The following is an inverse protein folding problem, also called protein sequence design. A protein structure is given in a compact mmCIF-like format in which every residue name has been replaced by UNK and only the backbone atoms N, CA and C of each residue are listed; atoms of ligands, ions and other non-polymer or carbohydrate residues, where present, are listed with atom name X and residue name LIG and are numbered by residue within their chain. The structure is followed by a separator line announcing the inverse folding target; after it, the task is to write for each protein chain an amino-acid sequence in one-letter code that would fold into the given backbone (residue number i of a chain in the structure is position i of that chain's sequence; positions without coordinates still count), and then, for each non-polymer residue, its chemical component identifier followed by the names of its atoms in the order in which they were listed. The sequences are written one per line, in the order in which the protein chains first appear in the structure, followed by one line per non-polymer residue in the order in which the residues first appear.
data_IF_005853059967
#
_entry.id   IF_005853059967
#
_cell.length_a   1.000
_cell.length_b   1.000
_cell.length_c   1.000
_cell.angle_alpha   90.00
_cell.angle_beta   90.00
_cell.angle_gamma   90.00
#
_symmetry.space_group_name_H-M   'P 1'
#
loop_
_entity.id
_entity.type
_entity.pdbx_description
1 polymer ?
#
# COMPACT_ATOMS: atom_id res chain seq x y z
N UNK A 1 -27.23 14.18 -16.15
CA UNK A 1 -26.14 13.74 -15.90
C UNK A 1 -26.01 12.09 -15.64
N UNK A 2 -25.59 11.33 -16.43
CA UNK A 2 -25.46 10.15 -15.87
C UNK A 2 -24.62 9.45 -15.12
N UNK A 3 -24.34 9.33 -13.89
CA UNK A 3 -23.23 8.93 -13.15
C UNK A 3 -22.80 7.61 -13.92
N UNK A 4 -21.87 7.31 -14.73
CA UNK A 4 -21.45 6.05 -15.14
C UNK A 4 -20.84 5.60 -14.47
N UNK A 5 -21.37 4.69 -13.08
CA UNK A 5 -20.90 3.42 -12.08
C UNK A 5 -19.95 2.67 -12.95
N UNK A 6 -18.69 2.87 -12.49
CA UNK A 6 -17.64 1.81 -13.04
C UNK A 6 -17.63 0.64 -12.30
N UNK A 7 -17.26 -0.35 -13.11
CA UNK A 7 -18.01 -1.72 -12.87
C UNK A 7 -17.11 -1.87 -11.06
N UNK A 8 -17.57 -2.95 -10.45
CA UNK A 8 -17.05 -2.55 -8.88
C UNK A 8 -15.50 -3.44 -9.14
N UNK A 9 -15.12 -4.37 -9.82
CA UNK A 9 -14.15 -4.84 -9.93
C UNK A 9 -12.91 -3.65 -10.38
N UNK A 10 -13.11 -3.05 -11.32
CA UNK A 10 -11.94 -1.64 -11.79
C UNK A 10 -11.78 -0.69 -10.26
N UNK A 11 -12.32 -0.99 -9.22
CA UNK A 11 -12.07 -0.55 -8.28
C UNK A 11 -11.25 -1.18 -7.20
N UNK A 12 -11.91 -2.22 -6.75
CA UNK A 12 -11.64 -3.48 -6.06
C UNK A 12 -10.38 -3.77 -5.64
N UNK A 13 -9.89 -4.39 -7.03
CA UNK A 13 -8.11 -5.01 -7.71
C UNK A 13 -7.21 -4.34 -7.25
N UNK A 14 -7.50 -2.97 -8.00
CA UNK A 14 -6.55 -1.92 -8.13
C UNK A 14 -6.11 -1.67 -6.13
N UNK A 15 -7.48 -1.37 -5.45
CA UNK A 15 -6.98 -0.74 -4.01
C UNK A 15 -6.57 -1.86 -2.69
N UNK A 16 -6.74 -3.29 -3.64
CA UNK A 16 -6.65 -4.97 -2.90
C UNK A 16 -4.97 -4.75 -3.19
N UNK A 17 -4.54 -4.45 -4.21
CA UNK A 17 -2.93 -4.29 -4.82
C UNK A 17 -2.21 -3.57 -4.11
N UNK A 18 -2.30 -2.31 -3.75
CA UNK A 18 -1.58 -1.24 -3.33
C UNK A 18 -1.86 -1.39 -1.78
N UNK A 19 -3.40 -2.05 -1.03
CA UNK A 19 -3.63 -1.88 -0.08
C UNK A 19 -2.68 -3.58 0.55
N UNK A 20 -2.53 -4.47 -0.22
CA UNK A 20 -1.12 -5.47 -0.09
C UNK A 20 -0.01 -5.02 0.32
N UNK A 21 0.40 -4.10 -0.79
CA UNK A 21 1.74 -3.28 -0.11
C UNK A 21 1.98 -2.74 1.03
N UNK A 22 0.48 -2.16 1.23
CA UNK A 22 0.27 -1.69 2.50
C UNK A 22 0.76 -2.34 3.76
N UNK A 23 0.14 -3.86 3.45
CA UNK A 23 0.40 -4.38 4.43
C UNK A 23 1.70 -5.44 4.43
N UNK A 24 2.89 -5.51 3.27
CA UNK A 24 3.91 -5.29 3.23
C UNK A 24 4.75 -5.04 4.44
N UNK A 25 4.72 -3.42 3.70
CA UNK A 25 5.40 -2.40 4.74
C UNK A 25 4.05 -0.85 4.46
N UNK A 26 4.46 -0.42 5.72
CA UNK A 26 3.30 0.46 5.91
C UNK A 26 3.00 1.85 4.87
N UNK A 27 3.99 2.35 4.61
CA UNK A 27 4.42 3.52 3.78
C UNK A 27 4.71 3.12 2.33
N UNK A 28 5.03 1.45 1.71
CA UNK A 28 4.74 1.20 0.28
C UNK A 28 3.59 1.86 -0.06
N UNK A 29 2.72 1.24 -0.02
CA UNK A 29 1.39 1.31 -0.46
C UNK A 29 1.26 2.94 -0.84
N UNK A 30 0.64 3.59 0.44
CA UNK A 30 0.34 5.20 -0.14
C UNK A 30 1.53 5.91 -0.95
N UNK A 31 3.09 5.66 -0.79
CA UNK A 31 3.99 5.90 -1.67
C UNK A 31 4.45 5.92 -3.23
N UNK A 32 3.71 4.35 -3.53
CA UNK A 32 3.46 3.87 -5.03
C UNK A 32 2.31 5.03 -5.49
N UNK A 33 1.25 4.32 -4.85
CA UNK A 33 -0.17 5.61 -5.18
C UNK A 33 0.35 6.80 -5.09
N UNK A 34 0.92 7.66 -4.28
CA UNK A 34 0.96 9.10 -4.08
C UNK A 34 2.11 9.31 -5.77
N UNK A 35 3.18 8.26 -6.02
CA UNK A 35 3.77 8.68 -7.10
C UNK A 35 2.86 8.50 -8.74
N UNK A 36 1.84 7.67 -8.64
CA UNK A 36 1.02 7.28 -9.25
C UNK A 36 0.19 8.59 -9.90
N UNK A 37 -0.58 8.88 -8.93
CA UNK A 37 -1.40 10.12 -8.62
C UNK A 37 -0.66 11.51 -8.74
N UNK A 38 0.56 11.68 -8.74
CA UNK A 38 1.78 12.87 -8.68
C UNK A 38 1.66 12.81 -10.29
N UNK A 39 1.99 11.83 -11.11
CA UNK A 39 2.30 12.05 -12.57
C UNK A 39 0.54 12.20 -13.45
N UNK A 40 -0.29 12.52 -12.77
CA UNK A 40 -1.63 12.11 -14.06
C UNK A 40 -2.15 13.35 -13.41
N UNK A 41 -3.05 13.65 -13.67
CA UNK A 41 -4.49 14.60 -13.81
C UNK A 41 -5.02 13.95 -12.63
N UNK A 42 -5.27 15.04 -11.50
CA UNK A 42 -6.46 14.18 -10.47
C UNK A 42 -7.51 14.39 -10.94
N UNK A 43 -8.73 12.88 -10.45
CA UNK A 43 -9.71 12.80 -11.24
C UNK A 43 -10.15 14.01 -9.92
N UNK A 44 -11.86 14.82 -11.09
CA UNK A 44 -12.23 15.58 -10.58
C UNK A 44 -12.98 14.93 -8.96
N UNK A 45 -13.44 13.65 -8.39
CA UNK A 45 -13.74 13.20 -7.18
C UNK A 45 -12.70 13.26 -6.54
N UNK A 46 -11.50 13.20 -6.57
CA UNK A 46 -10.26 13.07 -6.12
C UNK A 46 -9.77 14.62 -5.57
N UNK A 47 -9.98 15.48 -6.75
CA UNK A 47 -9.63 16.80 -6.28
C UNK A 47 -10.47 17.85 -5.38
N UNK A 48 -11.46 17.33 -5.27
CA UNK A 48 -12.14 17.96 -4.08
C UNK A 48 -12.45 17.15 -2.66
N UNK A 49 -11.76 16.21 -2.83
CA UNK A 49 -11.51 15.59 -1.52
C UNK A 49 -10.18 16.12 -0.66
N UNK A 50 -10.41 15.77 0.11
CA UNK A 50 -8.95 15.99 1.27
C UNK A 50 -7.99 15.25 1.27
N UNK A 51 -8.36 14.00 0.54
CA UNK A 51 -7.02 13.19 -0.02
C UNK A 51 -6.16 13.30 -1.46
N UNK A 52 -6.63 14.44 -1.91
CA UNK A 52 -6.02 15.21 -2.92
C UNK A 52 -4.43 15.53 -2.39
N UNK A 53 -4.31 15.24 -1.47
CA UNK A 53 -2.81 15.78 -0.87
C UNK A 53 -2.01 14.71 -1.64
N UNK A 54 -2.54 13.63 -1.45
CA UNK A 54 -1.08 12.18 -2.01
C UNK A 54 -1.06 12.45 -3.40
N UNK A 55 -1.98 13.39 -4.41
CA UNK A 55 -1.37 13.77 -5.34
C UNK A 55 -0.21 14.76 -5.89
N UNK A 56 0.38 15.53 -4.53
CA UNK A 56 1.46 16.66 -4.79
C UNK A 56 2.63 15.96 -4.85
N UNK A 57 3.30 16.45 -5.65
CA UNK A 57 5.02 15.74 -5.98
C UNK A 57 5.80 15.76 -4.75
N UNK A 58 5.17 16.82 -3.73
CA UNK A 58 6.29 16.55 -2.69
C UNK A 58 6.00 15.61 -1.44
N UNK A 59 4.61 15.34 -1.64
CA UNK A 59 4.21 14.21 -0.90
C UNK A 59 4.41 12.72 -1.31
N UNK A 60 4.81 12.58 -2.57
CA UNK A 60 5.60 11.74 -3.38
C UNK A 60 6.85 11.33 -2.70
N UNK A 61 7.50 12.62 -3.39
CA UNK A 61 8.98 12.69 -2.77
C UNK A 61 9.17 12.22 -1.24
N UNK A 62 8.45 12.76 -0.14
CA UNK A 62 8.72 12.26 0.94
C UNK A 62 8.25 11.07 1.34
N UNK A 63 7.13 10.59 0.97
CA UNK A 63 7.00 9.49 1.12
C UNK A 63 7.89 8.25 0.57
N UNK A 64 8.54 8.55 -0.48
CA UNK A 64 9.72 7.60 -1.18
C UNK A 64 10.88 7.95 -0.12
N UNK A 65 11.31 8.95 0.32
CA UNK A 65 12.53 8.60 1.84
C UNK A 65 11.73 7.82 3.20
N UNK A 66 10.56 8.07 3.21
CA UNK A 66 10.37 7.27 4.50
C UNK A 66 9.84 5.83 3.77
N UNK A 67 9.82 5.28 2.82
CA UNK A 67 10.05 3.70 2.01
C UNK A 67 11.36 3.41 2.43
N UNK A 68 12.48 4.60 2.44
CA UNK A 68 13.89 4.45 2.25
C UNK A 68 14.75 4.06 3.96
N UNK A 69 13.60 5.18 4.86
CA UNK A 69 13.73 5.09 6.49
C UNK A 69 13.04 3.91 6.41
N UNK A 70 12.57 3.02 6.20
CA UNK A 70 11.75 1.74 6.84
C UNK A 70 11.94 0.77 6.19
N UNK A 71 13.11 0.84 5.23
CA UNK A 71 13.95 -0.60 4.61
C UNK A 71 15.74 -0.86 5.40
N UNK A 72 15.94 0.84 6.43
CA UNK A 72 16.84 0.54 6.81
C UNK A 72 15.95 0.44 8.39
N UNK A 73 15.40 0.62 8.89
CA UNK A 73 14.51 0.51 10.03
C UNK A 73 14.47 -0.52 10.57
N UNK A 74 13.82 -1.59 9.70
CA UNK A 74 13.71 -3.07 9.88
C UNK A 74 14.54 -4.10 9.86
N UNK A 75 15.90 -3.63 9.15
CA UNK A 75 17.10 -4.42 9.71
C UNK A 75 17.44 -3.96 10.66
N UNK A 76 17.09 -2.86 11.66
CA UNK A 76 18.00 -2.92 12.99
C UNK A 76 17.47 -3.99 14.14
N UNK A 77 18.50 -4.30 15.03
CA UNK A 77 18.07 -5.48 16.14
C UNK A 77 17.03 -5.57 16.94
N UNK A 78 16.42 -4.13 17.18
CA UNK A 78 15.29 -3.67 18.10
C UNK A 78 13.99 -4.12 17.27
N UNK A 79 13.92 -4.22 15.90
CA UNK A 79 12.62 -4.01 15.64
C UNK A 79 11.97 -4.67 15.83
N UNK A 80 10.29 -4.35 15.90
CA UNK A 80 9.14 -4.95 16.69
C UNK A 80 8.36 -5.49 15.43
N UNK A 81 8.12 -7.07 16.04
CA UNK A 81 7.48 -7.85 15.14
C UNK A 81 6.40 -7.48 14.79
N UNK A 82 5.83 -7.38 12.94
CA UNK A 82 5.20 -6.91 12.45
C UNK A 82 3.47 -7.45 12.66
N UNK A 83 3.52 -8.31 13.33
CA UNK A 83 2.13 -8.28 13.59
C UNK A 83 1.85 -7.89 15.12
N UNK A 84 2.72 -6.98 15.83
CA UNK A 84 2.34 -6.51 17.25
C UNK A 84 1.18 -5.16 17.18
N UNK A 85 0.30 -4.95 17.74
CA UNK A 85 -0.84 -4.13 17.48
C UNK A 85 -0.73 -2.71 16.97
N UNK A 86 0.90 -2.29 17.32
CA UNK A 86 1.13 -0.53 16.77
C UNK A 86 1.46 -0.60 15.10
N UNK A 87 2.10 -1.86 14.87
CA UNK A 87 2.73 -2.36 13.54
C UNK A 87 1.41 -2.69 12.84
N UNK A 88 0.82 -3.33 13.21
CA UNK A 88 -0.83 -3.66 12.24
C UNK A 88 -1.65 -2.52 12.01
N UNK A 89 -1.59 -1.45 13.46
CA UNK A 89 -2.69 -0.64 12.80
C UNK A 89 -1.81 0.08 11.75
N UNK A 90 -0.65 0.55 12.00
CA UNK A 90 0.22 1.76 10.88
C UNK A 90 -0.59 1.28 9.43
N UNK A 91 -0.66 -0.38 9.21
CA UNK A 91 -0.55 -0.82 7.89
C UNK A 91 -1.97 -0.66 7.40
N UNK A 92 -2.94 -1.35 8.46
CA UNK A 92 -4.32 -1.10 8.58
C UNK A 92 -4.76 0.38 7.99
N UNK A 93 -4.08 1.42 8.85
CA UNK A 93 -4.81 2.73 8.26
C UNK A 93 -4.08 3.61 7.26
N UNK A 94 -2.81 2.57 6.90
CA UNK A 94 -1.91 3.19 5.58
C UNK A 94 -2.88 1.88 4.37
N UNK A 95 -3.25 1.19 4.71
CA UNK A 95 -4.18 0.19 3.93
C UNK A 95 -5.47 1.01 3.89
N UNK A 96 -6.13 2.02 4.71
CA UNK A 96 -7.43 2.12 4.86
C UNK A 96 -7.45 3.84 3.95
N UNK A 97 -6.24 4.23 4.12
CA UNK A 97 -6.07 5.60 3.18
C UNK A 97 -5.71 5.71 1.31
N UNK A 98 -5.21 4.09 1.23
CA UNK A 98 -4.85 3.71 -0.24
C UNK A 98 -6.43 3.36 -0.41
N UNK A 99 -7.11 2.68 0.08
CA UNK A 99 -8.44 2.26 -0.28
C UNK A 99 -9.52 3.13 -0.71
N UNK A 100 -9.42 4.13 0.41
CA UNK A 100 -10.28 4.95 0.15
C UNK A 100 -10.04 6.10 -0.63
N UNK A 101 -8.78 6.24 -0.68
CA UNK A 101 -8.18 7.57 -2.19
C UNK A 101 -8.54 6.77 -3.54
N UNK A 102 -8.02 5.54 -4.16
CA UNK A 102 -8.72 5.21 -4.95
C UNK A 102 -10.03 4.84 -5.43
N UNK A 103 -10.76 3.96 -4.20
CA UNK A 103 -12.52 4.16 -4.26
C UNK A 103 -13.05 5.71 -4.81
N UNK A 104 -12.33 6.45 -4.27
CA UNK A 104 -12.80 8.28 -4.52
C UNK A 104 -12.50 8.68 -5.91
N UNK A 105 -11.17 8.33 -6.41
CA UNK A 105 -10.44 8.69 -7.80
C UNK A 105 -11.50 7.99 -8.60
N UNK A 106 -11.78 7.09 -8.04
CA UNK A 106 -13.20 6.03 -9.43
C UNK A 106 -14.56 6.34 -8.69
N UNK A 107 -15.08 7.55 -8.39
CA UNK A 107 -16.03 7.93 -7.76
C UNK A 107 -16.98 7.00 -7.19
N UNK A 108 -16.01 5.77 -6.28
CA UNK A 108 -16.85 5.30 -5.38
C UNK A 108 -16.98 6.09 -3.75
N UNK A 109 -17.23 5.04 -3.18
CA UNK A 109 -17.68 5.68 -1.57
C UNK A 109 -16.39 5.46 -0.93
N UNK A 110 -15.78 6.70 -0.42
CA UNK A 110 -14.63 6.44 0.43
C UNK A 110 -14.57 5.96 1.48
N UNK A 111 -15.72 5.45 2.29
CA UNK A 111 -15.81 4.60 3.27
C UNK A 111 -15.55 3.18 2.98
N UNK A 112 -16.11 2.43 2.14
CA UNK A 112 -16.10 1.56 1.66
C UNK A 112 -14.60 0.82 1.28
N UNK A 113 -14.23 2.06 0.43
CA UNK A 113 -12.62 1.74 0.11
C UNK A 113 -11.82 1.85 1.34
N UNK A 114 -11.88 2.84 2.21
CA UNK A 114 -10.96 2.50 3.54
C UNK A 114 -11.27 1.26 4.20
N UNK A 115 -12.78 0.47 4.30
CA UNK A 115 -12.79 -0.89 4.92
C UNK A 115 -12.30 -1.88 3.92
N UNK A 116 -11.95 -1.88 2.81
CA UNK A 116 -11.39 -2.63 1.82
C UNK A 116 -9.64 -2.89 1.55
N UNK A 117 -9.27 -1.80 1.62
CA UNK A 117 -7.86 -1.36 2.27
C UNK A 117 -7.62 -1.69 3.23
N UNK A 118 -8.17 -1.24 4.64
CA UNK A 118 -7.84 -1.79 5.75
C UNK A 118 -7.55 -3.67 5.53
N UNK A 119 -8.92 -3.85 5.42
CA UNK A 119 -9.52 -5.72 5.31
C UNK A 119 -7.46 -6.03 4.53
N UNK A 120 -7.75 -5.74 3.41
CA UNK A 120 -6.47 -6.19 2.61
C UNK A 120 -4.87 -5.96 3.36
N UNK A 121 -4.57 -5.11 4.02
CA UNK A 121 -3.35 -4.44 4.38
C UNK A 121 -3.13 -5.86 5.37
N UNK A 122 -4.30 -5.32 6.02
CA UNK A 122 -4.46 -6.64 7.72
C UNK A 122 -4.23 -8.09 6.98
N UNK A 123 -4.96 -8.76 5.71
CA UNK A 123 -4.94 -9.93 5.44
C UNK A 123 -3.01 -10.11 5.18
N UNK A 124 -2.88 -9.26 3.93
CA UNK A 124 -1.40 -9.08 3.32
C UNK A 124 -0.43 -9.05 4.61
N UNK A 125 -0.36 -8.56 5.48
CA UNK A 125 0.58 -8.52 7.41
C UNK A 125 0.17 -9.71 7.23
N UNK A 126 -0.41 -10.83 8.13
CA UNK A 126 -0.60 -11.86 8.26
C UNK A 126 -0.15 -12.88 7.07
N UNK A 127 -0.35 -12.98 5.77
CA UNK A 127 0.15 -13.35 4.65
C UNK A 127 1.20 -13.73 4.59
N UNK A 128 1.98 -12.34 4.82
CA UNK A 128 3.47 -12.48 4.46
C UNK A 128 4.57 -12.57 5.78
N UNK A 129 3.82 -12.46 6.94
CA UNK A 129 4.21 -12.55 8.28
C UNK A 129 4.71 -14.63 8.04
N UNK A 130 3.41 -15.17 7.77
CA UNK A 130 4.06 -16.40 7.92
C UNK A 130 4.75 -17.45 6.83
N UNK A 131 4.09 -16.55 5.69
CA UNK A 131 5.41 -16.94 4.39
C UNK A 131 6.64 -17.02 4.45
N UNK A 132 7.37 -15.33 5.73
CA UNK A 132 8.27 -15.58 5.72
C UNK A 132 8.79 -16.30 6.72
N UNK A 133 8.11 -16.62 7.72
CA UNK A 133 8.59 -17.52 8.89
C UNK A 133 8.60 -19.08 7.97
N UNK A 134 7.55 -19.00 7.54
CA UNK A 134 7.38 -20.69 6.92
C UNK A 134 8.75 -21.45 6.05
N UNK A 135 9.30 -20.05 5.17
CA UNK A 135 10.11 -20.02 4.78
C UNK A 135 11.60 -20.45 4.86
N UNK A 136 11.66 -19.33 5.99
CA UNK A 136 13.10 -19.59 7.03
C UNK A 136 12.77 -20.53 7.31
N UNK A 137 11.39 -21.01 8.38
CA UNK A 137 12.08 -22.52 8.92
C UNK A 137 12.15 -24.03 7.88
N UNK A 138 11.74 -23.88 6.77
CA UNK A 138 12.14 -24.65 5.63
C UNK A 138 13.23 -25.20 5.35
N UNK A 139 13.76 -23.71 4.60
CA UNK A 139 14.58 -23.33 3.44
C UNK A 139 15.69 -23.41 4.43
N UNK A 140 16.17 -22.82 5.69
CA UNK A 140 17.04 -22.76 6.44
C UNK A 140 18.12 -21.83 5.84
N UNK A 141 17.15 -20.86 4.95
CA UNK A 141 17.44 -19.21 4.48
C UNK A 141 17.83 -18.61 5.99
N UNK A 142 18.81 -17.48 5.57
CA UNK A 142 18.99 -16.27 6.67
C UNK A 142 17.28 -15.56 6.45
N UNK A 143 16.89 -15.15 7.32
CA UNK A 143 15.48 -14.14 7.41
C UNK A 143 15.61 -12.63 6.61
N UNK A 144 17.30 -12.57 6.93
CA UNK A 144 17.44 -11.03 6.02
C UNK A 144 17.46 -11.28 5.05
N UNK A 145 17.97 -12.53 3.86
CA UNK A 145 17.76 -12.95 2.49
C UNK A 145 16.36 -12.88 2.30
N UNK A 146 15.36 -13.27 2.86
CA UNK A 146 14.26 -13.86 2.83
C UNK A 146 13.36 -12.08 2.67
N UNK A 147 13.80 -11.20 3.75
CA UNK A 147 13.40 -9.60 3.96
C UNK A 147 13.95 -9.35 2.46
N UNK A 148 14.95 -9.17 1.69
CA UNK A 148 15.50 -8.49 1.04
C UNK A 148 14.74 -9.00 -0.46
N UNK A 149 14.10 -10.10 -0.30
CA UNK A 149 13.57 -10.91 -1.74
C UNK A 149 12.25 -10.29 -1.54
N UNK A 150 11.53 -10.13 -0.79
CA UNK A 150 10.42 -9.33 -0.10
C UNK A 150 10.23 -8.01 -0.53
N UNK A 151 10.98 -7.56 -0.33
CA UNK A 151 11.79 -5.78 -0.59
C UNK A 151 11.36 -5.80 -1.98
N UNK A 152 12.59 -6.69 -2.56
CA UNK A 152 12.14 -6.47 -4.06
C UNK A 152 11.14 -7.09 -4.60
N UNK A 153 10.06 -7.47 -4.30
CA UNK A 153 9.00 -7.94 -4.84
C UNK A 153 7.81 -6.86 -4.67
N UNK A 154 7.85 -6.37 -3.55
CA UNK A 154 7.06 -5.21 -3.65
C UNK A 154 7.76 -4.04 -4.22
N UNK A 155 8.78 -3.71 -4.24
CA UNK A 155 8.97 -2.75 -5.29
C UNK A 155 8.73 -2.68 -6.62
N UNK A 156 8.73 -4.17 -7.20
CA UNK A 156 8.71 -4.13 -8.31
C UNK A 156 7.19 -4.36 -8.76
N UNK A 157 6.19 -4.95 -7.46
CA UNK A 157 4.69 -4.91 -7.73
C UNK A 157 4.44 -3.84 -7.81
N UNK A 158 4.71 -2.59 -6.61
CA UNK A 158 4.56 -1.75 -6.30
C UNK A 158 4.89 -0.73 -8.20
N UNK A 159 5.95 -1.02 -8.74
CA UNK A 159 5.66 -0.32 -10.28
C UNK A 159 5.16 -0.62 -10.83
N UNK A 160 4.97 -1.76 -11.04
CA UNK A 160 3.68 -2.55 -12.02
C UNK A 160 2.36 -2.18 -11.52
N UNK A 161 1.81 -2.21 -10.42
CA UNK A 161 0.70 -1.21 -10.12
C UNK A 161 0.52 -0.05 -10.82
N UNK A 162 1.27 0.76 -10.36
CA UNK A 162 1.32 2.38 -10.78
C UNK A 162 1.56 2.43 -12.17
N UNK A 163 1.78 1.04 -13.11
CA UNK A 163 2.19 1.60 -14.75
C UNK A 163 0.68 1.01 -15.11
N UNK A 164 0.39 -0.32 -14.46
CA UNK A 164 -0.81 -0.56 -14.97
C UNK A 164 -2.59 0.70 -15.04
N UNK A 165 -1.83 1.82 -13.49
CA UNK A 165 -3.04 2.33 -13.49
C UNK A 165 -2.75 3.71 -14.46
N UNK A 166 -1.89 4.22 -15.13
CA UNK A 166 -1.19 4.76 -15.65
C UNK A 166 -1.82 4.86 -17.14
#
# INVERSE_FOLDING_TARGET
MKSSSQPRGAKFWPALGFAALAGSRATSGPAFLSQFLSQQALAPALAGSPLRFLGKPGVSTALKFLIAGEFVGDKLPNTPNRIVPQQLGARAVSGALVGATLYKSKGGSLVSGAFVGALGAVAATYLTFYLRKTISEKADVDTGLVGAGEDALVLGLGALLAKRQA
#
